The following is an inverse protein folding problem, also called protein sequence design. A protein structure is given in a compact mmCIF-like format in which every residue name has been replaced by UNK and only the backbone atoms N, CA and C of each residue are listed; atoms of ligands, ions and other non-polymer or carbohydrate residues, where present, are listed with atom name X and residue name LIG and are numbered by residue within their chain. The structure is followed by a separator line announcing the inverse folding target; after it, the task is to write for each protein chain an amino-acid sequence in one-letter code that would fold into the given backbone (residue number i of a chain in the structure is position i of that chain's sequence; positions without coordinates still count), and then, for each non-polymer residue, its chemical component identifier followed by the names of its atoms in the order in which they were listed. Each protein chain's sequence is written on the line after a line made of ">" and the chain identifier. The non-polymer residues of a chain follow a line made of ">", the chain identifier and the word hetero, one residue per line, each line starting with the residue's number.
data_IF_643545376836
#
_entry.id   IF_643545376836
#
_cell.length_a   1.000
_cell.length_b   1.000
_cell.length_c   1.000
_cell.angle_alpha   90.00
_cell.angle_beta   90.00
_cell.angle_gamma   90.00
#
_symmetry.space_group_name_H-M   'P 1'
#
loop_
_entity.id
_entity.type
_entity.pdbx_description
1 polymer ?
#
# COMPACT_ATOMS: atom_id res chain seq x y z
N UNK A 1 13.65 -10.82 -11.98
CA UNK A 1 14.51 -10.53 -12.51
C UNK A 1 15.75 -9.81 -11.07
N UNK A 2 16.74 -10.23 -11.17
CA UNK A 2 18.06 -9.95 -9.58
C UNK A 2 18.75 -8.37 -10.44
N UNK A 3 18.65 -7.94 -9.21
CA UNK A 3 18.87 -6.52 -10.35
C UNK A 3 20.91 -6.67 -9.86
N UNK A 4 21.18 -7.37 -9.19
CA UNK A 4 22.78 -7.31 -8.71
C UNK A 4 22.94 -8.81 -9.03
N UNK A 5 24.40 -9.07 -9.62
CA UNK A 5 24.99 -10.49 -10.16
C UNK A 5 26.23 -10.75 -9.18
N UNK A 6 26.13 -9.78 -7.97
CA UNK A 6 27.04 -10.37 -7.08
C UNK A 6 26.19 -10.80 -5.25
N UNK A 7 27.43 -11.03 -4.79
CA UNK A 7 27.27 -11.59 -3.08
C UNK A 7 26.04 -11.22 -2.71
N UNK A 8 24.79 -10.51 -2.93
CA UNK A 8 23.63 -9.68 -2.77
C UNK A 8 22.39 -9.51 -3.88
N UNK A 9 21.94 -10.53 -3.68
CA UNK A 9 20.69 -10.81 -4.91
C UNK A 9 19.81 -9.96 -4.27
N UNK A 10 18.77 -9.01 -4.54
CA UNK A 10 17.71 -8.07 -4.22
C UNK A 10 16.85 -8.69 -4.92
N UNK A 11 15.49 -8.67 -4.49
CA UNK A 11 14.41 -9.51 -5.06
C UNK A 11 13.72 -8.30 -5.22
N UNK A 12 12.95 -7.92 -6.58
CA UNK A 12 12.28 -6.94 -6.97
C UNK A 12 10.87 -6.70 -5.92
N UNK A 13 10.83 -5.64 -5.57
CA UNK A 13 9.32 -5.62 -4.37
C UNK A 13 8.10 -5.99 -5.35
N UNK A 14 7.76 -7.08 -5.34
CA UNK A 14 6.30 -7.44 -5.56
C UNK A 14 4.92 -7.72 -4.79
N UNK A 15 4.05 -6.88 -5.05
CA UNK A 15 2.85 -6.96 -4.01
C UNK A 15 2.03 -7.43 -4.74
N UNK A 16 0.90 -7.99 -3.44
CA UNK A 16 -0.33 -8.53 -4.42
C UNK A 16 -1.14 -7.48 -3.44
N UNK A 17 -2.26 -6.90 -4.02
CA UNK A 17 -3.48 -6.11 -3.69
C UNK A 17 -4.71 -6.88 -4.25
N UNK A 18 -5.30 -6.95 -2.98
CA UNK A 18 -7.00 -7.21 -3.22
C UNK A 18 -8.05 -6.26 -2.73
N UNK A 19 -8.50 -5.83 -3.23
CA UNK A 19 -9.76 -4.80 -2.64
C UNK A 19 -10.86 -4.90 -3.11
N UNK A 20 -12.16 -4.47 -2.26
CA UNK A 20 -13.05 -4.20 -2.82
C UNK A 20 -13.69 -3.13 -2.46
N UNK A 21 -14.24 -2.38 -3.47
CA UNK A 21 -15.13 -1.34 -3.53
C UNK A 21 -16.81 -1.64 -3.60
N UNK A 22 -17.70 -0.84 -2.75
CA UNK A 22 -18.98 -0.81 -2.45
C UNK A 22 -19.64 0.20 -2.88
N UNK A 23 -20.33 0.46 -4.02
CA UNK A 23 -20.98 1.96 -3.75
C UNK A 23 -22.57 1.66 -3.71
N UNK A 24 -23.28 2.92 -3.08
CA UNK A 24 -24.81 3.16 -2.59
C UNK A 24 -25.22 4.40 -2.90
N UNK A 25 -25.74 4.53 -4.03
CA UNK A 25 -26.95 5.91 -4.30
C UNK A 25 -27.85 5.64 -3.20
N UNK A 26 -27.82 7.01 -1.92
CA UNK A 26 -28.95 6.70 -1.24
C UNK A 26 -29.87 8.08 -1.35
N UNK A 27 -29.49 8.84 -2.25
CA UNK A 27 -30.83 9.74 -3.18
C UNK A 27 -30.24 10.30 -4.30
N UNK A 28 -30.47 11.06 -5.35
CA UNK A 28 -30.79 11.15 -7.04
C UNK A 28 -29.08 12.30 -6.76
N UNK A 29 -28.95 13.06 -5.67
CA UNK A 29 -27.73 13.42 -5.57
C UNK A 29 -26.68 12.79 -4.72
N UNK A 30 -26.99 12.18 -3.63
CA UNK A 30 -26.09 11.49 -3.04
C UNK A 30 -25.30 10.02 -3.07
N UNK A 31 -23.92 10.24 -3.37
CA UNK A 31 -23.57 8.24 -2.84
C UNK A 31 -22.65 7.95 -1.73
N UNK A 32 -22.74 6.90 -1.54
CA UNK A 32 -21.79 6.60 -0.36
C UNK A 32 -21.30 5.41 -0.95
N UNK A 33 -19.77 5.42 -0.90
CA UNK A 33 -18.65 4.19 -1.49
C UNK A 33 -18.25 3.98 0.31
N UNK A 34 -17.80 2.79 0.23
CA UNK A 34 -16.89 2.01 1.20
C UNK A 34 -15.84 1.26 0.26
N UNK A 35 -14.25 1.30 0.53
CA UNK A 35 -13.30 0.40 -0.36
C UNK A 35 -12.63 0.15 1.27
N UNK A 36 -12.32 -1.49 0.76
CA UNK A 36 -11.60 -1.67 1.97
C UNK A 36 -10.19 -2.41 0.94
N UNK A 37 -8.97 -2.77 1.39
CA UNK A 37 -8.00 -3.01 0.42
C UNK A 37 -6.93 -3.81 1.59
N UNK A 38 -6.90 -5.03 1.02
CA UNK A 38 -5.33 -5.68 1.98
C UNK A 38 -4.46 -6.05 0.80
N UNK A 39 -3.12 -5.70 1.11
CA UNK A 39 -1.92 -5.82 0.71
C UNK A 39 -1.01 -6.55 1.09
N UNK A 40 -0.16 -7.19 0.64
CA UNK A 40 1.31 -8.46 0.91
C UNK A 40 2.11 -8.17 0.19
N UNK A 41 3.52 -7.78 0.99
CA UNK A 41 4.85 -7.72 0.14
C UNK A 41 4.85 -9.04 -0.39
N UNK A 42 5.39 -9.32 -1.65
CA UNK A 42 5.80 -11.09 -2.02
C UNK A 42 6.92 -10.63 -2.01
N UNK A 43 7.93 -10.87 -1.12
CA UNK A 43 9.35 -10.82 -1.19
C UNK A 43 9.56 -12.12 0.05
N UNK A 44 10.82 -13.25 -0.46
CA UNK A 44 10.54 -14.32 0.44
C UNK A 44 11.72 -13.51 1.63
N UNK A 45 11.56 -13.70 2.89
CA UNK A 45 12.02 -13.40 3.89
C UNK A 45 13.51 -13.93 3.95
N UNK A 46 14.44 -12.80 4.11
CA UNK A 46 15.37 -13.19 4.59
C UNK A 46 16.03 -13.29 6.11
N UNK A 47 16.79 -14.92 5.52
CA UNK A 47 17.04 -15.54 6.81
C UNK A 47 18.24 -14.13 8.01
N UNK A 48 17.77 -14.02 9.18
CA UNK A 48 18.47 -13.39 10.08
C UNK A 48 19.36 -14.33 10.93
N UNK A 49 20.53 -13.82 11.41
CA UNK A 49 21.34 -14.39 12.33
C UNK A 49 21.07 -14.42 13.49
N UNK A 50 19.56 -13.88 14.30
CA UNK A 50 19.41 -13.72 15.71
C UNK A 50 18.41 -14.96 15.82
N UNK A 51 17.80 -15.73 14.11
CA UNK A 51 17.38 -17.38 14.15
C UNK A 51 17.93 -18.06 14.38
N UNK A 52 18.71 -17.98 14.30
CA UNK A 52 20.11 -19.13 14.65
C UNK A 52 21.13 -19.20 15.79
N UNK A 53 21.54 -20.25 15.92
CA UNK A 53 22.86 -20.17 17.31
C UNK A 53 24.11 -19.87 16.34
N UNK A 54 24.58 -18.59 16.29
CA UNK A 54 25.79 -18.12 15.90
C UNK A 54 26.68 -18.70 17.14
N UNK A 55 26.56 -18.85 18.21
CA UNK A 55 27.62 -19.17 18.92
C UNK A 55 28.06 -20.72 18.65
N UNK A 56 27.63 -21.25 17.97
CA UNK A 56 28.31 -23.11 17.50
C UNK A 56 28.65 -22.64 16.30
N UNK A 57 29.37 -23.80 15.76
CA UNK A 57 29.79 -24.00 14.43
C UNK A 57 28.75 -24.39 13.53
N UNK A 58 28.16 -25.34 13.75
CA UNK A 58 27.03 -25.94 13.60
C UNK A 58 25.70 -24.69 12.80
N UNK A 59 25.70 -23.77 14.19
CA UNK A 59 24.30 -22.89 13.71
C UNK A 59 24.98 -21.63 12.65
N UNK A 60 26.35 -21.20 12.62
CA UNK A 60 26.99 -20.30 11.78
C UNK A 60 26.59 -21.34 10.66
N UNK A 61 26.89 -22.56 10.52
CA UNK A 61 26.96 -23.49 9.37
C UNK A 61 25.54 -23.49 7.87
N UNK A 62 24.63 -23.58 9.61
CA UNK A 62 23.47 -23.60 9.10
C UNK A 62 22.64 -22.15 8.67
N UNK A 63 23.15 -21.04 9.16
CA UNK A 63 22.62 -19.56 8.94
C UNK A 63 23.20 -19.34 7.62
N UNK A 64 24.59 -19.58 7.02
CA UNK A 64 25.43 -19.65 6.03
C UNK A 64 24.33 -20.22 4.72
N UNK A 65 24.40 -22.03 4.93
CA UNK A 65 23.53 -22.35 3.91
C UNK A 65 22.03 -21.54 3.77
N UNK A 66 21.40 -20.98 4.73
CA UNK A 66 20.11 -20.92 4.68
C UNK A 66 20.13 -19.58 3.90
N UNK A 67 21.04 -18.52 3.75
CA UNK A 67 21.57 -17.04 3.40
C UNK A 67 21.95 -17.91 1.96
N UNK A 68 22.40 -18.90 1.56
CA UNK A 68 23.22 -18.96 -0.16
C UNK A 68 21.90 -19.59 -0.48
N UNK A 69 20.70 -20.35 0.37
CA UNK A 69 19.33 -21.06 -0.12
C UNK A 69 18.41 -19.86 -0.70
N UNK A 70 18.76 -18.76 0.07
CA UNK A 70 17.43 -17.44 -0.24
C UNK A 70 17.83 -16.82 -1.57
N UNK A 71 19.88 -16.89 -1.45
CA UNK A 71 20.39 -15.88 -2.78
C UNK A 71 20.33 -16.91 -4.19
N UNK A 72 20.03 -18.11 -4.29
CA UNK A 72 19.69 -18.72 -5.17
C UNK A 72 18.84 -18.96 -5.61
N UNK A 73 17.62 -18.83 -4.94
CA UNK A 73 15.92 -18.87 -5.23
C UNK A 73 15.78 -17.66 -6.34
N UNK A 74 14.82 -18.66 -7.30
CA UNK A 74 14.37 -18.12 -8.29
C UNK A 74 13.07 -17.07 -7.92
N UNK A 75 13.58 -15.68 -8.71
CA UNK A 75 12.41 -14.99 -8.22
C UNK A 75 10.63 -15.10 -8.25
N UNK A 76 10.74 -16.19 -9.24
CA UNK A 76 8.99 -16.61 -9.28
C UNK A 76 8.75 -17.96 -7.99
N UNK A 77 9.82 -18.56 -7.64
CA UNK A 77 9.56 -19.21 -6.35
C UNK A 77 9.23 -18.41 -5.15
N UNK A 78 10.22 -17.31 -5.03
CA UNK A 78 10.15 -16.76 -3.89
C UNK A 78 9.16 -15.84 -4.12
N UNK A 79 8.16 -15.41 -4.62
CA UNK A 79 7.02 -15.01 -5.04
C UNK A 79 6.12 -15.90 -4.16
N UNK A 80 6.00 -17.23 -4.42
CA UNK A 80 5.11 -18.48 -3.86
C UNK A 80 5.13 -18.60 -2.14
N UNK A 81 6.85 -18.64 -2.29
CA UNK A 81 7.36 -19.10 -0.92
C UNK A 81 7.02 -17.90 0.19
N UNK A 82 6.93 -17.13 -0.21
CA UNK A 82 6.06 -15.50 0.72
C UNK A 82 5.31 -15.37 1.35
N UNK A 83 4.46 -16.69 1.01
CA UNK A 83 3.07 -16.82 1.37
C UNK A 83 3.33 -17.93 2.64
N UNK A 84 4.61 -18.58 2.98
CA UNK A 84 4.25 -19.46 4.07
C UNK A 84 5.89 -19.66 4.61
N UNK A 85 6.69 -18.48 4.57
CA UNK A 85 7.94 -18.17 5.04
C UNK A 85 8.22 -17.55 6.43
N UNK A 86 7.35 -17.23 6.63
CA UNK A 86 7.40 -16.07 8.15
C UNK A 86 7.75 -17.07 8.94
N UNK A 87 9.05 -17.17 10.01
CA UNK A 87 9.46 -18.04 10.93
C UNK A 87 8.25 -17.89 12.13
N UNK A 88 7.54 -16.83 12.50
CA UNK A 88 6.69 -17.44 13.10
C UNK A 88 5.30 -18.24 12.65
N UNK A 89 5.73 -18.95 11.41
CA UNK A 89 4.00 -19.59 11.24
C UNK A 89 3.04 -18.34 10.45
N UNK A 90 1.76 -18.91 10.12
CA UNK A 90 0.34 -18.37 9.40
C UNK A 90 0.54 -17.41 10.46
N UNK A 91 0.63 -17.03 11.97
CA UNK A 91 0.42 -15.93 12.70
C UNK A 91 1.17 -14.36 12.03
N UNK A 92 2.46 -14.81 11.80
CA UNK A 92 3.55 -13.99 11.41
C UNK A 92 3.17 -13.31 10.22
N UNK A 93 2.72 -14.44 9.21
CA UNK A 93 2.10 -14.24 7.65
C UNK A 93 0.91 -13.09 7.81
N UNK A 94 0.14 -13.37 8.43
CA UNK A 94 -1.25 -12.54 8.41
C UNK A 94 -0.83 -10.83 9.59
N UNK A 95 0.64 -10.76 9.97
CA UNK A 95 1.24 -9.52 10.02
C UNK A 95 2.26 -8.69 8.89
N UNK A 96 1.75 -9.51 7.91
CA UNK A 96 2.90 -8.57 6.70
C UNK A 96 1.63 -8.15 5.82
N UNK A 97 0.11 -8.71 6.03
CA UNK A 97 -0.60 -7.43 5.49
C UNK A 97 -0.77 -6.70 5.84
N UNK A 98 -1.16 -5.50 5.33
CA UNK A 98 -1.93 -4.22 5.44
C UNK A 98 -2.60 -4.15 4.72
N UNK A 99 -3.03 -3.24 5.64
CA UNK A 99 -4.85 -3.15 5.17
C UNK A 99 -5.43 -1.81 5.40
N UNK A 100 -6.16 -1.17 4.49
CA UNK A 100 -6.77 -0.14 4.44
C UNK A 100 -8.20 0.09 4.19
N UNK A 101 -9.01 0.87 4.77
CA UNK A 101 -10.69 1.23 4.54
C UNK A 101 -10.76 2.45 4.69
N UNK A 102 -11.63 2.65 3.51
CA UNK A 102 -11.87 3.93 3.13
C UNK A 102 -13.71 3.80 3.30
N UNK A 103 -14.20 5.07 3.39
CA UNK A 103 -15.60 5.60 3.25
C UNK A 103 -15.54 7.26 2.30
N UNK A 104 -16.37 7.44 0.76
CA UNK A 104 -16.63 8.30 0.31
C UNK A 104 -17.63 9.04 0.12
N UNK A 105 -18.15 10.21 0.45
CA UNK A 105 -19.44 10.63 0.45
C UNK A 105 -19.58 11.44 -0.50
N UNK A 106 -20.14 11.50 -2.12
CA UNK A 106 -20.29 12.52 -2.71
C UNK A 106 -21.53 13.07 -3.08
N UNK A 107 -21.31 14.27 -3.30
CA UNK A 107 -22.88 15.18 -3.33
C UNK A 107 -23.09 15.57 -4.76
N UNK A 108 -24.20 15.59 -5.72
CA UNK A 108 -24.34 15.73 -7.06
C UNK A 108 -22.62 15.82 -7.92
N UNK A 109 -22.12 14.42 -7.25
CA UNK A 109 -20.42 14.16 -8.37
C UNK A 109 -19.35 15.47 -8.37
N UNK A 110 -20.25 16.85 -7.48
CA UNK A 110 -19.06 17.80 -7.17
C UNK A 110 -18.61 18.04 -5.98
N UNK A 111 -19.09 17.82 -5.21
CA UNK A 111 -18.59 17.84 -3.61
C UNK A 111 -18.22 15.95 -2.78
N UNK A 112 -16.77 16.49 -2.62
CA UNK A 112 -16.48 15.05 -2.03
C UNK A 112 -15.96 14.99 -0.38
N UNK A 113 -16.43 14.28 0.54
CA UNK A 113 -16.19 14.44 1.43
C UNK A 113 -15.29 12.64 1.79
N UNK A 114 -13.94 12.59 2.16
CA UNK A 114 -13.59 11.04 2.23
C UNK A 114 -12.76 11.10 4.13
N UNK A 115 -12.55 9.90 4.09
CA UNK A 115 -11.99 9.68 5.58
C UNK A 115 -11.33 8.35 5.39
N UNK A 116 -10.41 7.36 6.01
CA UNK A 116 -9.52 6.15 5.72
C UNK A 116 -8.76 6.14 7.03
N UNK A 117 -8.52 4.70 7.09
CA UNK A 117 -7.80 4.35 7.94
C UNK A 117 -6.64 3.14 7.27
N UNK A 118 -5.40 3.65 7.79
CA UNK A 118 -4.47 2.48 6.83
C UNK A 118 -3.72 1.86 8.41
N UNK A 119 -3.27 0.73 8.24
CA UNK A 119 -3.07 -0.32 9.46
C UNK A 119 -1.91 -1.02 8.97
N UNK A 120 -0.51 -1.04 9.45
CA UNK A 120 0.53 -2.22 8.99
C UNK A 120 0.63 -2.51 10.68
N UNK A 121 1.29 -3.71 11.18
CA UNK A 121 1.61 -4.72 11.81
C UNK A 121 3.31 -3.49 12.86
N UNK A 122 2.83 -3.26 13.86
CA UNK A 122 4.18 -2.90 14.55
C UNK A 122 5.78 -3.55 13.95
N UNK A 123 5.15 -5.00 14.20
CA UNK A 123 6.41 -5.83 13.99
C UNK A 123 7.12 -5.79 12.33
N UNK A 124 5.99 -5.45 11.59
CA UNK A 124 6.44 -5.47 10.27
C UNK A 124 6.65 -3.64 9.58
N UNK A 125 7.09 -2.72 9.82
CA UNK A 125 7.26 -1.63 9.69
C UNK A 125 5.88 -0.55 10.88
N UNK A 126 4.98 -0.98 11.50
CA UNK A 126 4.46 0.13 12.25
C UNK A 126 3.46 1.47 11.95
N UNK A 127 3.21 1.50 10.43
CA UNK A 127 2.60 2.52 10.27
C UNK A 127 1.13 2.59 10.28
N UNK A 128 -0.11 3.34 10.73
CA UNK A 128 -1.12 3.69 11.00
C UNK A 128 -1.19 5.01 11.49
N UNK A 129 -2.19 4.87 10.24
CA UNK A 129 -2.96 6.85 10.04
C UNK A 129 -4.29 6.52 9.42
N UNK A 130 -5.08 8.06 9.78
CA UNK A 130 -6.01 8.56 9.65
C UNK A 130 -6.01 9.42 8.16
N UNK A 131 -6.87 9.41 7.36
CA UNK A 131 -6.52 9.76 6.18
C UNK A 131 -7.96 11.02 6.10
N UNK A 132 -8.22 12.25 5.72
CA UNK A 132 -9.07 12.60 6.11
C UNK A 132 -9.18 13.74 4.28
N UNK A 133 -9.96 13.83 3.67
CA UNK A 133 -10.04 14.52 2.36
C UNK A 133 -11.48 15.18 2.00
N UNK A 134 -11.25 16.38 1.23
CA UNK A 134 -12.32 17.12 0.87
C UNK A 134 -12.15 17.55 -0.74
N UNK A 135 -12.65 17.10 -1.64
CA UNK A 135 -12.65 17.62 -2.87
C UNK A 135 -14.16 18.69 -3.93
N UNK A 136 -13.38 19.02 -4.81
CA UNK A 136 -14.43 19.67 -5.64
C UNK A 136 -14.17 20.13 -6.77
N UNK A 137 -15.10 19.35 -7.65
CA UNK A 137 -15.57 19.36 -8.92
C UNK A 137 -16.34 19.92 -10.08
N UNK A 138 -15.80 21.08 -10.61
CA UNK A 138 -16.59 22.04 -11.46
C UNK A 138 -16.15 21.22 -12.89
N UNK A 139 -16.80 21.47 -13.45
CA UNK A 139 -17.04 21.08 -15.25
C UNK A 139 -15.49 20.48 -15.26
N UNK A 140 -14.61 21.24 -15.81
CA UNK A 140 -13.23 20.51 -16.11
C UNK A 140 -12.24 20.62 -15.21
N UNK A 141 -12.74 21.33 -14.02
CA UNK A 141 -11.10 21.35 -12.94
C UNK A 141 -11.85 20.70 -11.53
N UNK A 142 -10.55 20.17 -10.91
CA UNK A 142 -11.15 19.54 -9.70
C UNK A 142 -9.93 20.01 -8.83
N UNK A 143 -10.83 20.42 -7.11
CA UNK A 143 -9.69 20.55 -6.55
C UNK A 143 -9.56 19.47 -5.36
N UNK A 144 -8.82 18.91 -4.67
CA UNK A 144 -8.71 18.36 -3.89
C UNK A 144 -7.86 18.52 -2.88
N UNK A 145 -8.42 18.33 -1.01
CA UNK A 145 -7.48 18.86 -0.14
C UNK A 145 -7.21 17.48 0.45
N UNK A 146 -6.32 17.20 1.12
CA UNK A 146 -6.30 15.68 2.16
C UNK A 146 -5.26 16.03 3.43
N UNK A 147 -5.67 15.17 4.15
CA UNK A 147 -5.21 15.41 5.59
C UNK A 147 -4.92 14.30 6.20
N UNK A 148 -3.77 14.16 6.86
CA UNK A 148 -3.00 12.94 7.38
C UNK A 148 -2.41 13.22 9.14
N UNK A 149 -3.50 11.88 9.57
CA UNK A 149 -2.99 12.00 11.29
C UNK A 149 -2.01 10.58 11.25
N UNK A 150 -0.91 10.29 11.85
CA UNK A 150 -0.79 9.58 12.45
C UNK A 150 -0.73 8.94 13.62
N UNK A 151 -1.31 7.50 13.76
CA UNK A 151 -1.20 7.06 15.03
C UNK A 151 0.15 6.18 15.85
N UNK A 152 0.81 5.94 14.79
CA UNK A 152 2.13 5.82 15.41
C UNK A 152 2.87 6.76 15.48
N UNK A 153 3.89 6.65 16.99
CA UNK A 153 4.76 7.68 17.25
C UNK A 153 6.36 7.90 16.49
N UNK A 154 6.09 9.41 15.98
CA UNK A 154 7.36 9.47 15.32
C UNK A 154 7.35 9.20 13.68
N UNK A 155 6.00 9.30 12.96
CA UNK A 155 5.54 9.11 11.85
C UNK A 155 6.50 9.88 10.89
N UNK A 156 6.81 10.01 10.19
CA UNK A 156 6.95 11.44 9.29
C UNK A 156 6.22 11.74 8.15
N UNK A 157 4.90 11.09 8.21
CA UNK A 157 3.43 11.47 7.71
C UNK A 157 2.87 11.97 8.53
N UNK A 158 2.77 12.32 9.36
CA UNK A 158 2.17 12.96 10.49
C UNK A 158 2.11 14.42 10.23
N UNK A 159 0.63 15.28 10.38
CA UNK A 159 0.07 16.05 9.83
C UNK A 159 0.82 16.77 8.48
N UNK A 160 0.45 15.69 8.08
CA UNK A 160 0.84 16.02 6.04
C UNK A 160 -0.25 16.68 5.82
N UNK A 161 -0.89 18.05 4.99
CA UNK A 161 -1.63 18.62 4.14
C UNK A 161 -0.81 18.64 3.02
N UNK A 162 -1.70 17.80 2.10
CA UNK A 162 -1.84 17.76 0.96
C UNK A 162 -3.14 18.48 -0.30
N UNK A 163 -2.83 19.23 -1.30
CA UNK A 163 -3.64 19.64 -2.20
C UNK A 163 -3.25 19.44 -3.34
N UNK A 164 -4.28 19.04 -4.16
CA UNK A 164 -4.18 18.58 -5.44
C UNK A 164 -5.35 19.08 -6.52
N UNK A 165 -4.45 19.62 -7.90
CA UNK A 165 -4.98 20.17 -8.65
C UNK A 165 -5.60 19.18 -10.02
N UNK A 166 -5.99 19.18 -10.92
CA UNK A 166 -6.61 18.62 -11.74
C UNK A 166 -7.39 19.19 -12.55
N UNK A 167 -7.26 18.95 -14.04
CA UNK A 167 -7.87 19.14 -15.27
C UNK A 167 -7.92 18.40 -16.02
N UNK A 168 -9.46 18.17 -16.89
CA UNK A 168 -10.21 17.32 -17.48
C UNK A 168 -9.11 18.10 -19.19
N UNK A 169 -8.32 18.02 -19.78
CA UNK A 169 -7.99 18.21 -21.06
C UNK A 169 -9.20 17.94 -21.92
N UNK A 170 -9.48 17.15 -22.16
CA UNK A 170 -10.52 16.51 -23.31
C UNK A 170 -12.07 17.57 -23.13
N UNK A 171 -12.68 18.24 -22.12
CA UNK A 171 -13.60 18.72 -21.30
C UNK A 171 -13.09 20.05 -21.46
N UNK A 172 -12.18 20.79 -21.51
CA UNK A 172 -11.29 22.00 -22.00
C UNK A 172 -11.69 21.99 -23.54
N UNK A 173 -10.99 20.99 -23.64
CA UNK A 173 -10.81 20.97 -25.64
C UNK A 173 -12.45 21.55 -26.18
N UNK A 174 -13.45 20.84 -25.62
CA UNK A 174 -14.42 20.91 -25.89
C UNK A 174 -15.44 22.21 -25.85
N UNK A 175 -15.03 22.80 -24.67
CA UNK A 175 -15.10 24.22 -23.86
C UNK A 175 -14.95 25.02 -24.90
N UNK A 176 -13.79 25.44 -25.18
CA UNK A 176 -12.66 25.86 -26.30
C UNK A 176 -13.03 26.37 -27.99
N UNK A 177 -13.51 24.69 -28.03
CA UNK A 177 -14.41 24.29 -29.26
C UNK A 177 -15.52 24.99 -29.75
N UNK A 178 -16.51 24.28 -28.89
CA UNK A 178 -17.42 25.51 -28.68
C UNK A 178 -17.78 26.89 -29.09
N UNK A 179 -16.65 27.87 -28.42
CA UNK A 179 -16.25 29.26 -28.39
C UNK A 179 -15.95 29.94 -29.96
N UNK A 180 -16.24 28.63 -31.00
CA UNK A 180 -15.63 28.79 -32.16
C UNK A 180 -16.62 28.56 -33.49
N UNK A 181 -17.80 28.93 -32.82
CA UNK A 181 -19.04 28.67 -34.33
C UNK A 181 -19.46 30.02 -34.01
#
# INVERSE_FOLDING_TARGET
>A
MSYDHGANNAFLPTNLRIGANFMFPLADYHTLAFGVDANKLLVPTKPRSKDYDMTTPEGQLEYEEAVQKWNDQSPIAGIFKSFSDAPGGFKEELQEITWSIGAEYAYNQQFFGRMGYYYENANKGGRSYFGFGAGFSLNVVRLDASYLLATSQNSPLDQTLRFTLSFDLDGLRDLLGKRRK
#
